data_IF_884893351977
#
_entry.id   IF_884893351977
#
_cell.length_a   1.000
_cell.length_b   1.000
_cell.length_c   1.000
_cell.angle_alpha   90.00
_cell.angle_beta   90.00
_cell.angle_gamma   90.00
#
_symmetry.space_group_name_H-M   'P 1'
#
loop_
_entity.id
_entity.type
_entity.pdbx_description
1 polymer ?
2 non-polymer ?
3 non-polymer ?
4 water ?
#
# COMPACT_ATOMS: atom_id res chain seq x y z
N UNK A 1 5.51 15.72 6.96
CA UNK A 1 5.56 15.93 5.52
C UNK A 1 5.96 14.65 4.77
N UNK A 2 5.59 14.52 3.47
CA UNK A 2 5.86 13.35 2.64
C UNK A 2 6.72 13.63 1.41
N UNK A 3 6.61 14.84 0.88
CA UNK A 3 7.28 15.22 -0.36
C UNK A 3 8.71 15.74 -0.29
N UNK A 4 9.20 16.07 0.91
CA UNK A 4 10.54 16.62 1.09
C UNK A 4 11.57 15.56 1.59
N UNK A 5 11.30 14.27 1.35
CA UNK A 5 12.24 13.25 1.81
C UNK A 5 13.32 12.98 0.78
N UNK A 6 14.56 12.73 1.24
CA UNK A 6 15.70 12.46 0.36
C UNK A 6 15.47 11.14 -0.34
N UNK A 7 15.77 11.12 -1.64
CA UNK A 7 15.60 9.93 -2.44
C UNK A 7 16.94 9.46 -2.97
N UNK A 8 17.00 8.18 -3.42
CA UNK A 8 18.19 7.56 -4.00
C UNK A 8 18.81 8.43 -5.12
N UNK A 9 17.99 9.12 -5.94
CA UNK A 9 18.46 9.96 -7.05
C UNK A 9 19.21 11.22 -6.57
N UNK A 10 18.92 11.68 -5.34
CA UNK A 10 19.53 12.86 -4.73
C UNK A 10 20.87 12.57 -4.06
N UNK A 11 21.20 11.27 -3.89
CA UNK A 11 22.43 10.88 -3.21
C UNK A 11 23.61 11.00 -4.17
N UNK A 12 24.56 11.88 -3.81
CA UNK A 12 25.74 12.16 -4.62
C UNK A 12 26.88 11.18 -4.38
N UNK A 13 27.20 10.88 -3.12
CA UNK A 13 28.33 10.00 -2.80
C UNK A 13 27.92 8.55 -2.62
N UNK A 14 27.99 7.74 -3.72
CA UNK A 14 27.65 6.31 -3.72
C UNK A 14 28.91 5.43 -4.01
N UNK A 15 29.81 5.86 -4.92
CA UNK A 15 31.01 5.12 -5.30
C UNK A 15 31.91 4.80 -4.09
N UNK A 16 32.27 3.53 -3.97
CA UNK A 16 33.09 3.01 -2.89
C UNK A 16 32.41 2.86 -1.54
N UNK A 17 31.06 3.04 -1.49
CA UNK A 17 30.28 2.96 -0.25
C UNK A 17 29.67 1.58 -0.03
N UNK A 18 29.48 1.24 1.25
CA UNK A 18 28.75 0.04 1.64
C UNK A 18 27.32 0.56 1.82
N UNK A 19 26.44 0.17 0.92
CA UNK A 19 25.05 0.64 0.90
C UNK A 19 24.11 -0.41 1.50
N UNK A 20 23.47 -0.06 2.62
CA UNK A 20 22.48 -0.92 3.29
C UNK A 20 21.10 -0.59 2.72
N UNK A 21 20.40 -1.62 2.14
CA UNK A 21 19.09 -1.42 1.48
C UNK A 21 18.03 -2.25 2.15
N UNK A 22 16.98 -1.58 2.68
CA UNK A 22 15.82 -2.30 3.25
C UNK A 22 14.84 -2.56 2.10
N UNK A 23 14.66 -3.84 1.75
CA UNK A 23 13.76 -4.22 0.66
C UNK A 23 12.60 -5.03 1.21
N UNK A 24 11.55 -5.15 0.41
CA UNK A 24 10.37 -5.95 0.72
C UNK A 24 10.45 -7.25 -0.14
N UNK A 25 10.95 -8.34 0.46
CA UNK A 25 11.11 -9.64 -0.19
C UNK A 25 10.20 -10.67 0.50
N UNK A 26 9.05 -10.22 1.05
CA UNK A 26 8.06 -11.06 1.71
C UNK A 26 7.25 -11.79 0.61
N UNK A 27 7.91 -12.75 -0.05
CA UNK A 27 7.39 -13.51 -1.18
C UNK A 27 6.84 -14.86 -0.74
N UNK A 28 5.80 -15.42 -1.43
CA UNK A 28 5.33 -16.76 -1.06
C UNK A 28 6.30 -17.83 -1.54
N UNK A 29 6.83 -18.63 -0.58
CA UNK A 29 7.79 -19.71 -0.87
C UNK A 29 7.16 -21.07 -0.56
N UNK A 30 6.99 -21.90 -1.59
CA UNK A 30 6.44 -23.25 -1.49
C UNK A 30 7.55 -24.28 -1.69
N UNK A 31 8.04 -24.85 -0.56
CA UNK A 31 9.15 -25.83 -0.44
C UNK A 31 10.35 -25.44 -1.32
N UNK A 32 10.98 -24.31 -0.95
CA UNK A 32 12.14 -23.75 -1.61
C UNK A 32 11.88 -22.99 -2.90
N UNK A 33 10.66 -23.10 -3.46
CA UNK A 33 10.30 -22.46 -4.73
C UNK A 33 9.50 -21.17 -4.49
N UNK A 34 9.93 -20.06 -5.10
CA UNK A 34 9.22 -18.78 -5.00
C UNK A 34 8.12 -18.80 -6.07
N UNK A 35 6.85 -18.66 -5.67
CA UNK A 35 5.72 -18.71 -6.62
C UNK A 35 5.42 -17.34 -7.25
N UNK A 36 5.71 -16.24 -6.54
CA UNK A 36 5.52 -14.89 -7.07
C UNK A 36 6.82 -14.10 -6.89
N UNK A 37 7.44 -13.68 -8.02
CA UNK A 37 8.72 -12.96 -8.03
C UNK A 37 8.60 -11.44 -8.22
N UNK A 38 7.35 -10.88 -8.31
CA UNK A 38 7.10 -9.46 -8.53
C UNK A 38 7.83 -8.51 -7.57
N UNK A 39 7.85 -8.83 -6.27
CA UNK A 39 8.50 -8.03 -5.23
C UNK A 39 10.01 -7.99 -5.45
N UNK A 40 10.59 -9.13 -5.91
CA UNK A 40 12.03 -9.24 -6.18
C UNK A 40 12.37 -8.40 -7.42
N UNK A 41 11.56 -8.54 -8.49
CA UNK A 41 11.69 -7.82 -9.75
C UNK A 41 11.56 -6.31 -9.53
N UNK A 42 10.66 -5.89 -8.64
CA UNK A 42 10.43 -4.48 -8.33
C UNK A 42 11.62 -3.77 -7.67
N UNK A 43 12.58 -4.51 -7.08
CA UNK A 43 13.77 -3.91 -6.45
C UNK A 43 14.94 -3.71 -7.43
N UNK A 44 14.86 -4.30 -8.65
CA UNK A 44 15.93 -4.21 -9.66
C UNK A 44 16.35 -2.76 -10.00
N UNK A 45 15.46 -1.76 -10.21
CA UNK A 45 15.96 -0.40 -10.46
C UNK A 45 16.87 0.15 -9.35
N UNK A 46 16.54 -0.15 -8.08
CA UNK A 46 17.32 0.27 -6.91
C UNK A 46 18.70 -0.38 -6.92
N UNK A 47 18.75 -1.71 -7.12
CA UNK A 47 20.00 -2.47 -7.17
C UNK A 47 20.86 -2.03 -8.35
N UNK A 48 20.24 -1.87 -9.55
CA UNK A 48 20.97 -1.46 -10.75
C UNK A 48 21.58 -0.06 -10.58
N UNK A 49 20.82 0.88 -10.03
CA UNK A 49 21.36 2.22 -9.80
C UNK A 49 22.59 2.15 -8.87
N UNK A 50 22.53 1.36 -7.80
CA UNK A 50 23.66 1.24 -6.89
C UNK A 50 24.89 0.59 -7.55
N UNK A 51 24.74 -0.52 -8.30
CA UNK A 51 25.85 -1.17 -9.03
C UNK A 51 26.47 -0.17 -10.05
N UNK A 52 25.63 0.49 -10.87
CA UNK A 52 26.01 1.47 -11.90
C UNK A 52 26.75 2.65 -11.27
N UNK A 53 26.30 3.10 -10.09
CA UNK A 53 26.94 4.22 -9.40
C UNK A 53 28.22 3.81 -8.62
N UNK A 54 28.66 2.56 -8.79
CA UNK A 54 29.89 2.05 -8.24
C UNK A 54 29.93 1.76 -6.76
N UNK A 55 28.79 1.37 -6.16
CA UNK A 55 28.74 1.00 -4.75
C UNK A 55 29.76 -0.13 -4.50
N UNK A 56 30.47 -0.09 -3.36
CA UNK A 56 31.45 -1.13 -3.01
C UNK A 56 30.70 -2.44 -2.65
N UNK A 57 29.61 -2.32 -1.87
CA UNK A 57 28.76 -3.43 -1.45
C UNK A 57 27.31 -2.99 -1.48
N UNK A 58 26.41 -3.90 -1.91
CA UNK A 58 24.96 -3.65 -1.91
C UNK A 58 24.43 -4.69 -0.95
N UNK A 59 24.13 -4.24 0.28
CA UNK A 59 23.73 -5.11 1.38
C UNK A 59 22.23 -5.03 1.57
N UNK A 60 21.54 -6.13 1.26
CA UNK A 60 20.08 -6.19 1.33
C UNK A 60 19.62 -6.82 2.60
N UNK A 61 18.71 -6.13 3.30
CA UNK A 61 18.06 -6.61 4.53
C UNK A 61 16.54 -6.65 4.30
N UNK A 62 15.89 -7.74 4.75
CA UNK A 62 14.45 -7.88 4.54
C UNK A 62 13.90 -8.88 5.53
N UNK A 63 12.62 -9.22 5.37
CA UNK A 63 11.92 -10.21 6.17
C UNK A 63 10.98 -10.94 5.25
N UNK A 64 10.52 -12.11 5.70
CA UNK A 64 9.51 -12.91 5.01
C UNK A 64 8.86 -13.86 6.01
N UNK A 65 7.60 -14.18 5.77
CA UNK A 65 6.84 -15.09 6.62
C UNK A 65 6.61 -14.58 8.04
N UNK A 66 6.58 -15.51 8.99
CA UNK A 66 6.28 -15.18 10.38
C UNK A 66 7.16 -15.94 11.41
N UNK A 67 8.51 -15.70 11.45
CA UNK A 67 9.34 -16.38 12.45
C UNK A 67 9.10 -15.94 13.90
N UNK A 68 8.54 -14.74 14.08
CA UNK A 68 8.15 -14.19 15.40
C UNK A 68 9.32 -13.97 16.37
N UNK A 69 10.43 -13.41 15.89
CA UNK A 69 11.58 -13.11 16.71
C UNK A 69 12.41 -14.32 17.14
N UNK A 70 12.34 -15.38 16.34
CA UNK A 70 13.07 -16.63 16.59
C UNK A 70 13.57 -17.13 15.26
N UNK A 71 14.78 -17.72 15.23
CA UNK A 71 15.33 -18.33 14.02
C UNK A 71 14.42 -19.49 13.64
N UNK A 72 13.83 -19.40 12.43
CA UNK A 72 12.90 -20.37 11.88
C UNK A 72 13.20 -20.49 10.39
N UNK A 73 13.97 -21.52 10.03
CA UNK A 73 14.46 -21.75 8.68
C UNK A 73 13.39 -22.11 7.65
N UNK A 74 12.09 -22.14 8.04
CA UNK A 74 11.00 -22.30 7.07
C UNK A 74 10.86 -20.93 6.36
N UNK A 75 11.21 -19.85 7.09
CA UNK A 75 11.14 -18.47 6.64
C UNK A 75 12.54 -17.89 6.29
N UNK A 76 13.43 -18.78 5.82
CA UNK A 76 14.79 -18.40 5.41
C UNK A 76 14.70 -17.61 4.10
N UNK A 77 15.53 -16.57 3.95
CA UNK A 77 15.56 -15.79 2.71
C UNK A 77 16.49 -16.42 1.67
N UNK A 78 17.14 -17.57 2.01
CA UNK A 78 18.03 -18.29 1.08
C UNK A 78 17.46 -18.44 -0.34
N UNK A 79 16.22 -18.92 -0.58
CA UNK A 79 15.73 -19.02 -1.97
C UNK A 79 15.65 -17.69 -2.72
N UNK A 80 15.42 -16.58 -2.01
CA UNK A 80 15.33 -15.22 -2.60
C UNK A 80 16.69 -14.81 -3.22
N UNK A 81 17.81 -15.19 -2.56
CA UNK A 81 19.18 -14.90 -3.03
C UNK A 81 19.39 -15.53 -4.40
N UNK A 82 19.00 -16.82 -4.55
CA UNK A 82 19.06 -17.62 -5.79
C UNK A 82 18.23 -17.01 -6.92
N UNK A 83 16.99 -16.59 -6.64
CA UNK A 83 16.10 -15.98 -7.64
C UNK A 83 16.65 -14.62 -8.08
N UNK A 84 17.07 -13.80 -7.10
CA UNK A 84 17.66 -12.49 -7.37
C UNK A 84 18.93 -12.64 -8.22
N UNK A 85 19.76 -13.64 -7.89
CA UNK A 85 20.96 -13.96 -8.65
C UNK A 85 20.65 -14.22 -10.11
N UNK A 86 19.63 -15.07 -10.38
CA UNK A 86 19.16 -15.38 -11.74
C UNK A 86 18.73 -14.10 -12.47
N UNK A 87 17.96 -13.21 -11.80
CA UNK A 87 17.49 -11.94 -12.36
C UNK A 87 18.60 -10.92 -12.65
N UNK A 88 19.68 -10.98 -11.86
CA UNK A 88 20.80 -10.05 -11.99
C UNK A 88 21.87 -10.52 -12.99
N UNK A 89 21.94 -11.84 -13.22
CA UNK A 89 22.93 -12.43 -14.10
C UNK A 89 24.29 -12.48 -13.41
N UNK A 90 24.28 -12.64 -12.07
CA UNK A 90 25.46 -12.71 -11.22
C UNK A 90 25.12 -13.39 -9.91
N UNK A 91 26.14 -13.95 -9.23
CA UNK A 91 25.95 -14.62 -7.95
C UNK A 91 25.64 -13.58 -6.86
N UNK A 92 24.59 -13.85 -6.07
CA UNK A 92 24.19 -13.01 -4.95
C UNK A 92 24.60 -13.79 -3.71
N UNK A 93 25.46 -13.19 -2.87
CA UNK A 93 25.94 -13.87 -1.67
C UNK A 93 24.88 -13.86 -0.58
N UNK A 94 24.53 -15.06 -0.06
CA UNK A 94 23.56 -15.18 1.01
C UNK A 94 24.25 -15.46 2.32
N UNK A 95 23.98 -14.63 3.36
CA UNK A 95 24.58 -14.80 4.70
C UNK A 95 23.52 -15.28 5.69
N UNK A 96 23.91 -16.20 6.59
CA UNK A 96 23.02 -16.87 7.54
C UNK A 96 22.53 -16.00 8.72
N UNK A 97 23.06 -14.78 8.85
CA UNK A 97 22.61 -13.85 9.90
C UNK A 97 22.61 -12.45 9.28
N UNK A 98 22.21 -11.43 10.05
CA UNK A 98 22.14 -10.06 9.53
C UNK A 98 22.96 -9.05 10.37
N UNK A 99 23.48 -9.48 11.53
CA UNK A 99 24.25 -8.65 12.46
C UNK A 99 25.50 -9.42 12.98
N UNK A 100 26.48 -8.70 13.54
CA UNK A 100 27.66 -9.32 14.15
C UNK A 100 28.94 -9.29 13.35
N UNK A 101 30.07 -9.55 14.05
CA UNK A 101 31.44 -9.53 13.51
C UNK A 101 31.61 -10.47 12.31
N UNK A 102 31.04 -11.69 12.39
CA UNK A 102 31.14 -12.66 11.29
C UNK A 102 30.45 -12.19 10.01
N UNK A 103 29.25 -11.58 10.15
CA UNK A 103 28.52 -11.05 9.01
C UNK A 103 29.33 -9.89 8.42
N UNK A 104 29.85 -9.00 9.30
CA UNK A 104 30.69 -7.87 8.89
C UNK A 104 31.94 -8.34 8.13
N UNK A 105 32.58 -9.43 8.60
CA UNK A 105 33.79 -10.02 7.98
C UNK A 105 33.50 -10.58 6.58
N UNK A 106 32.35 -11.28 6.44
CA UNK A 106 31.89 -11.87 5.18
C UNK A 106 31.54 -10.79 4.18
N UNK A 107 30.99 -9.64 4.66
CA UNK A 107 30.64 -8.52 3.78
C UNK A 107 31.93 -7.92 3.21
N UNK A 108 32.90 -7.65 4.09
CA UNK A 108 34.19 -7.06 3.68
C UNK A 108 34.98 -7.96 2.76
N UNK A 109 34.91 -9.29 2.97
CA UNK A 109 35.60 -10.30 2.17
C UNK A 109 35.01 -10.50 0.77
N UNK A 110 33.73 -10.10 0.58
CA UNK A 110 33.01 -10.27 -0.69
C UNK A 110 33.61 -9.43 -1.82
N UNK A 111 33.38 -9.88 -3.05
CA UNK A 111 33.80 -9.22 -4.29
C UNK A 111 33.25 -7.77 -4.32
N UNK A 112 34.05 -6.81 -4.79
CA UNK A 112 33.61 -5.42 -4.87
C UNK A 112 32.46 -5.27 -5.87
N UNK A 113 31.54 -4.33 -5.58
CA UNK A 113 30.33 -3.99 -6.36
C UNK A 113 29.31 -5.15 -6.39
N UNK A 114 29.45 -6.14 -5.47
CA UNK A 114 28.53 -7.30 -5.43
C UNK A 114 27.31 -7.07 -4.51
N UNK A 115 26.31 -7.96 -4.61
CA UNK A 115 25.05 -7.92 -3.89
C UNK A 115 25.04 -9.01 -2.81
N UNK A 116 24.77 -8.61 -1.56
CA UNK A 116 24.74 -9.53 -0.43
C UNK A 116 23.34 -9.51 0.20
N UNK A 117 22.75 -10.69 0.40
CA UNK A 117 21.43 -10.79 1.04
C UNK A 117 21.62 -11.37 2.44
N UNK A 118 21.22 -10.60 3.44
CA UNK A 118 21.36 -11.06 4.81
C UNK A 118 20.13 -11.86 5.23
N UNK A 119 20.29 -12.69 6.26
CA UNK A 119 19.17 -13.50 6.71
C UNK A 119 18.05 -12.63 7.31
N UNK A 120 16.79 -13.12 7.16
CA UNK A 120 15.53 -12.56 7.66
C UNK A 120 15.71 -11.80 8.95
N UNK A 121 15.40 -10.48 8.94
CA UNK A 121 15.51 -9.62 10.13
C UNK A 121 14.62 -10.12 11.27
N UNK A 122 13.44 -10.69 10.91
CA UNK A 122 12.45 -11.11 11.90
C UNK A 122 12.83 -12.40 12.67
N UNK A 123 14.04 -12.95 12.42
CA UNK A 123 14.59 -14.07 13.20
C UNK A 123 15.05 -13.48 14.55
N UNK A 124 15.09 -12.12 14.64
CA UNK A 124 15.50 -11.38 15.83
C UNK A 124 14.30 -10.67 16.44
N UNK A 125 14.07 -10.87 17.74
CA UNK A 125 12.95 -10.25 18.46
C UNK A 125 13.02 -8.72 18.41
N UNK A 126 14.24 -8.17 18.30
CA UNK A 126 14.52 -6.74 18.27
C UNK A 126 14.01 -6.06 17.00
N UNK A 127 13.71 -6.82 15.93
CA UNK A 127 13.22 -6.20 14.70
C UNK A 127 11.80 -5.65 14.93
N UNK A 128 10.86 -6.51 15.29
CA UNK A 128 9.49 -6.09 15.58
C UNK A 128 9.37 -5.55 17.00
N UNK A 129 10.29 -5.94 17.88
CA UNK A 129 10.29 -5.51 19.28
C UNK A 129 9.55 -6.44 20.22
N UNK A 130 8.87 -7.43 19.65
CA UNK A 130 8.06 -8.43 20.36
C UNK A 130 8.04 -9.69 19.51
N UNK A 131 7.86 -10.82 20.16
CA UNK A 131 7.77 -12.07 19.45
C UNK A 131 7.23 -13.18 20.33
N UNK A 132 7.51 -14.40 19.90
CA UNK A 132 7.05 -15.59 20.60
C UNK A 132 8.13 -16.65 20.48
N UNK A 133 8.52 -17.28 21.62
CA UNK A 133 9.54 -18.33 21.56
C UNK A 133 8.92 -19.63 21.01
N UNK A 134 9.77 -20.65 20.82
CA UNK A 134 9.41 -21.99 20.36
C UNK A 134 8.21 -22.54 21.15
N UNK A 135 8.31 -22.55 22.49
CA UNK A 135 7.30 -23.00 23.45
C UNK A 135 5.95 -22.24 23.35
N UNK A 136 5.94 -21.07 22.72
CA UNK A 136 4.75 -20.25 22.58
C UNK A 136 4.61 -19.16 23.62
N UNK A 137 5.68 -18.87 24.35
CA UNK A 137 5.67 -17.81 25.34
C UNK A 137 6.01 -16.50 24.63
N UNK A 138 5.29 -15.43 25.01
CA UNK A 138 5.50 -14.09 24.49
C UNK A 138 6.87 -13.63 24.97
N UNK A 139 7.64 -13.02 24.09
CA UNK A 139 8.93 -12.43 24.43
C UNK A 139 8.92 -10.98 23.97
N UNK A 140 9.64 -10.11 24.67
CA UNK A 140 9.70 -8.71 24.33
C UNK A 140 11.14 -8.24 24.46
N UNK A 141 11.57 -7.40 23.53
CA UNK A 141 12.90 -6.85 23.57
C UNK A 141 12.83 -5.62 24.46
N UNK A 142 13.86 -5.42 25.29
CA UNK A 142 13.95 -4.25 26.12
C UNK A 142 14.49 -3.10 25.25
N UNK A 143 14.36 -1.84 25.72
CA UNK A 143 14.85 -0.64 25.04
C UNK A 143 16.33 -0.79 24.63
N UNK A 144 17.16 -1.36 25.53
CA UNK A 144 18.59 -1.63 25.39
C UNK A 144 18.87 -2.69 24.31
N UNK A 145 18.08 -3.80 24.30
CA UNK A 145 18.21 -4.86 23.29
C UNK A 145 17.92 -4.28 21.90
N UNK A 146 16.85 -3.45 21.80
CA UNK A 146 16.40 -2.76 20.59
C UNK A 146 17.52 -1.89 20.06
N UNK A 147 18.08 -1.03 20.94
CA UNK A 147 19.16 -0.08 20.66
C UNK A 147 20.43 -0.75 20.20
N UNK A 148 20.78 -1.89 20.82
CA UNK A 148 21.96 -2.66 20.46
C UNK A 148 21.81 -3.22 19.03
N UNK A 149 20.64 -3.86 18.73
CA UNK A 149 20.36 -4.43 17.39
C UNK A 149 20.35 -3.35 16.29
N UNK A 150 19.79 -2.17 16.60
CA UNK A 150 19.74 -1.03 15.69
C UNK A 150 21.17 -0.54 15.41
N UNK A 151 22.02 -0.50 16.46
CA UNK A 151 23.44 -0.10 16.34
C UNK A 151 24.22 -1.07 15.45
N UNK A 152 23.93 -2.38 15.59
CA UNK A 152 24.53 -3.46 14.82
C UNK A 152 24.18 -3.36 13.33
N UNK A 153 22.90 -3.05 13.02
CA UNK A 153 22.44 -2.83 11.65
C UNK A 153 23.14 -1.60 11.11
N UNK A 154 23.23 -0.52 11.91
CA UNK A 154 23.93 0.72 11.49
C UNK A 154 25.41 0.45 11.14
N UNK A 155 26.08 -0.45 11.89
CA UNK A 155 27.50 -0.79 11.67
C UNK A 155 27.76 -1.52 10.34
N UNK A 156 26.73 -2.06 9.68
CA UNK A 156 26.90 -2.79 8.42
C UNK A 156 27.31 -1.94 7.22
N UNK A 157 27.02 -0.64 7.25
CA UNK A 157 27.29 0.18 6.08
C UNK A 157 27.42 1.65 6.34
N UNK A 158 27.49 2.42 5.24
CA UNK A 158 27.73 3.87 5.23
C UNK A 158 26.51 4.68 4.84
N UNK A 159 25.73 4.16 3.86
CA UNK A 159 24.54 4.84 3.31
C UNK A 159 23.33 3.90 3.49
N UNK A 160 22.17 4.48 3.89
CA UNK A 160 20.95 3.69 4.05
C UNK A 160 19.89 4.04 3.03
N UNK A 161 19.40 3.01 2.31
CA UNK A 161 18.33 3.15 1.31
C UNK A 161 17.12 2.35 1.78
N UNK A 162 15.99 3.05 1.97
CA UNK A 162 14.75 2.40 2.39
C UNK A 162 13.83 2.24 1.20
N UNK A 163 13.72 1.00 0.70
CA UNK A 163 12.88 0.68 -0.44
C UNK A 163 11.70 -0.21 -0.03
N UNK A 164 11.34 -0.20 1.27
CA UNK A 164 10.26 -1.01 1.84
C UNK A 164 9.11 -0.14 2.43
N UNK A 165 8.41 0.59 1.55
CA UNK A 165 7.28 1.43 1.94
C UNK A 165 6.18 0.63 2.66
N UNK A 166 5.94 -0.62 2.26
CA UNK A 166 4.97 -1.52 2.87
C UNK A 166 5.22 -1.87 4.31
N UNK A 167 6.38 -1.48 4.87
CA UNK A 167 6.72 -1.75 6.28
C UNK A 167 6.95 -0.43 7.01
N UNK A 168 6.89 0.70 6.28
CA UNK A 168 7.13 2.05 6.82
C UNK A 168 6.06 2.53 7.83
N UNK A 169 4.93 1.81 7.95
CA UNK A 169 3.90 2.15 8.96
C UNK A 169 4.23 1.52 10.33
N UNK A 170 5.33 0.75 10.38
CA UNK A 170 5.77 0.03 11.57
C UNK A 170 7.00 0.64 12.20
N UNK A 171 7.02 0.81 13.53
CA UNK A 171 8.21 1.33 14.24
C UNK A 171 9.28 0.21 14.45
N UNK A 172 9.58 -0.55 13.40
CA UNK A 172 10.52 -1.66 13.46
C UNK A 172 11.98 -1.20 13.40
N UNK A 173 12.91 -1.98 13.98
CA UNK A 173 14.33 -1.62 14.02
C UNK A 173 14.90 -1.17 12.67
N UNK A 174 14.60 -1.92 11.60
CA UNK A 174 15.07 -1.57 10.25
C UNK A 174 14.38 -0.36 9.62
N UNK A 175 13.27 0.17 10.24
CA UNK A 175 12.55 1.33 9.71
C UNK A 175 12.97 2.61 10.43
N UNK A 176 13.27 2.51 11.74
CA UNK A 176 13.59 3.67 12.60
C UNK A 176 15.03 3.73 13.19
N UNK A 177 15.75 2.61 13.25
CA UNK A 177 17.05 2.62 13.92
C UNK A 177 18.33 2.60 13.12
N UNK A 178 18.26 2.76 11.81
CA UNK A 178 19.51 2.73 11.03
C UNK A 178 20.03 4.17 10.97
N UNK A 179 20.92 4.52 11.91
CA UNK A 179 21.38 5.90 12.11
C UNK A 179 22.60 6.27 11.30
N UNK A 180 22.43 6.28 9.99
CA UNK A 180 23.47 6.66 9.07
C UNK A 180 23.21 8.11 8.68
N UNK A 181 24.21 8.81 8.14
CA UNK A 181 24.01 10.21 7.79
C UNK A 181 23.03 10.38 6.62
N UNK A 182 23.11 9.49 5.62
CA UNK A 182 22.26 9.50 4.45
C UNK A 182 21.25 8.34 4.58
N UNK A 183 19.97 8.69 4.71
CA UNK A 183 18.82 7.77 4.86
C UNK A 183 17.84 8.21 3.80
N UNK A 184 17.89 7.53 2.64
CA UNK A 184 17.14 7.94 1.46
C UNK A 184 16.16 6.88 1.00
N UNK A 185 15.05 7.30 0.36
CA UNK A 185 14.07 6.36 -0.17
C UNK A 185 14.62 5.69 -1.44
N UNK A 186 14.33 4.40 -1.64
CA UNK A 186 14.71 3.69 -2.87
C UNK A 186 13.72 4.07 -3.97
N UNK A 187 13.84 3.56 -5.22
CA UNK A 187 12.88 3.96 -6.27
C UNK A 187 11.36 3.66 -5.96
N UNK A 188 11.05 2.49 -5.36
CA UNK A 188 9.67 2.11 -5.02
C UNK A 188 9.09 3.07 -4.02
N UNK A 189 9.84 3.30 -2.91
CA UNK A 189 9.44 4.19 -1.84
C UNK A 189 9.35 5.65 -2.33
N UNK A 190 10.32 6.08 -3.17
CA UNK A 190 10.36 7.41 -3.77
C UNK A 190 9.04 7.68 -4.52
N UNK A 191 8.60 6.75 -5.41
CA UNK A 191 7.36 6.91 -6.19
C UNK A 191 6.12 7.02 -5.28
N UNK A 192 6.03 6.17 -4.23
CA UNK A 192 4.92 6.15 -3.28
C UNK A 192 4.84 7.50 -2.58
N UNK A 193 5.96 7.99 -2.05
CA UNK A 193 6.01 9.25 -1.33
C UNK A 193 5.71 10.43 -2.23
N UNK A 194 6.22 10.40 -3.46
CA UNK A 194 6.02 11.48 -4.45
C UNK A 194 4.53 11.66 -4.83
N UNK A 195 3.86 10.55 -5.18
CA UNK A 195 2.46 10.58 -5.57
C UNK A 195 1.51 10.80 -4.40
N UNK A 196 1.77 10.18 -3.22
CA UNK A 196 0.91 10.45 -2.05
C UNK A 196 1.08 11.91 -1.61
N UNK A 197 2.29 12.47 -1.76
CA UNK A 197 2.54 13.91 -1.48
C UNK A 197 1.73 14.78 -2.48
N UNK A 198 1.76 14.46 -3.79
CA UNK A 198 0.98 15.18 -4.82
C UNK A 198 -0.53 15.17 -4.46
N UNK A 199 -1.07 14.03 -4.03
CA UNK A 199 -2.48 13.89 -3.69
C UNK A 199 -2.90 14.57 -2.39
N UNK A 200 -2.02 14.62 -1.39
CA UNK A 200 -2.44 15.11 -0.07
C UNK A 200 -1.76 16.36 0.49
N UNK A 201 -0.82 17.05 -0.15
CA UNK A 201 -0.30 18.18 0.65
C UNK A 201 -0.83 19.58 0.22
N UNK A 202 -0.60 19.90 -1.02
CA UNK A 202 -0.93 21.05 -1.88
C UNK A 202 -1.37 20.43 -3.22
N UNK A 203 -2.47 19.63 -3.24
CA UNK A 203 -2.83 18.95 -4.49
C UNK A 203 -3.30 19.92 -5.57
N UNK A 204 -3.27 19.48 -6.82
CA UNK A 204 -3.87 20.24 -7.92
C UNK A 204 -5.39 19.94 -7.75
N UNK A 205 -6.20 20.99 -7.48
CA UNK A 205 -7.63 20.89 -7.21
C UNK A 205 -8.53 21.10 -8.46
N UNK A 206 -9.79 20.57 -8.50
CA UNK A 206 -10.51 19.83 -7.42
C UNK A 206 -9.90 18.48 -7.10
N UNK A 207 -9.80 18.16 -5.82
CA UNK A 207 -9.31 16.85 -5.39
C UNK A 207 -10.52 15.96 -5.12
N UNK A 208 -10.57 14.82 -5.79
CA UNK A 208 -11.67 13.86 -5.64
C UNK A 208 -11.21 12.52 -5.03
N UNK A 209 -11.98 11.99 -4.07
CA UNK A 209 -11.78 10.66 -3.50
C UNK A 209 -12.94 9.80 -4.00
N UNK A 210 -12.63 8.63 -4.53
CA UNK A 210 -13.63 7.66 -4.98
C UNK A 210 -13.48 6.51 -4.01
N UNK A 211 -14.50 6.31 -3.18
CA UNK A 211 -14.49 5.28 -2.14
C UNK A 211 -15.57 4.28 -2.39
N UNK A 212 -15.27 3.03 -2.07
CA UNK A 212 -16.21 1.94 -2.26
C UNK A 212 -15.86 0.82 -1.32
N UNK A 213 -16.25 -0.38 -1.66
CA UNK A 213 -15.97 -1.53 -0.81
C UNK A 213 -17.25 -2.05 -0.20
N UNK A 214 -17.16 -3.16 0.48
CA UNK A 214 -18.30 -3.83 1.09
C UNK A 214 -18.86 -3.14 2.33
N UNK A 215 -18.00 -2.60 3.21
CA UNK A 215 -18.43 -2.06 4.52
C UNK A 215 -18.14 -0.61 4.76
N UNK A 216 -18.83 -0.03 5.75
CA UNK A 216 -18.62 1.37 6.15
C UNK A 216 -17.55 1.37 7.25
N UNK A 217 -17.75 0.48 8.25
CA UNK A 217 -16.97 0.35 9.47
C UNK A 217 -15.44 0.41 9.26
N UNK A 218 -14.90 -0.41 8.34
CA UNK A 218 -13.45 -0.44 8.10
C UNK A 218 -12.92 0.75 7.26
N UNK A 219 -13.81 1.69 6.86
CA UNK A 219 -13.43 2.86 6.06
C UNK A 219 -13.68 4.17 6.79
N UNK A 220 -14.23 4.13 8.02
CA UNK A 220 -14.56 5.34 8.78
C UNK A 220 -13.38 6.28 8.94
N UNK A 221 -12.22 5.74 9.42
CA UNK A 221 -11.00 6.58 9.63
C UNK A 221 -10.55 7.14 8.31
N UNK A 222 -10.54 6.29 7.25
CA UNK A 222 -10.12 6.74 5.92
C UNK A 222 -11.02 7.92 5.47
N UNK A 223 -12.37 7.75 5.54
CA UNK A 223 -13.35 8.75 5.10
C UNK A 223 -13.16 10.03 5.91
N UNK A 224 -13.14 9.91 7.23
CA UNK A 224 -12.99 11.09 8.11
C UNK A 224 -11.70 11.87 7.86
N UNK A 225 -10.58 11.15 7.58
CA UNK A 225 -9.33 11.81 7.25
C UNK A 225 -9.42 12.47 5.88
N UNK A 226 -9.95 11.74 4.88
CA UNK A 226 -10.06 12.35 3.52
C UNK A 226 -11.02 13.55 3.47
N UNK A 227 -12.02 13.61 4.38
CA UNK A 227 -12.93 14.76 4.43
C UNK A 227 -12.20 16.08 4.77
N UNK A 228 -11.00 15.99 5.40
CA UNK A 228 -10.14 17.14 5.72
C UNK A 228 -9.31 17.59 4.52
N UNK A 229 -9.23 16.79 3.44
CA UNK A 229 -8.39 17.12 2.27
C UNK A 229 -9.14 17.38 0.97
N UNK A 230 -10.11 16.53 0.65
CA UNK A 230 -10.79 16.53 -0.65
C UNK A 230 -11.79 17.67 -0.80
N UNK A 231 -12.17 17.90 -2.05
CA UNK A 231 -13.22 18.86 -2.41
C UNK A 231 -14.50 18.08 -2.73
N UNK A 232 -14.34 16.84 -3.23
CA UNK A 232 -15.45 15.99 -3.64
C UNK A 232 -15.20 14.52 -3.24
N UNK A 233 -16.28 13.79 -2.94
CA UNK A 233 -16.18 12.39 -2.60
C UNK A 233 -17.32 11.57 -3.18
N UNK A 234 -16.98 10.55 -3.96
CA UNK A 234 -17.94 9.58 -4.47
C UNK A 234 -17.91 8.47 -3.43
N UNK A 235 -19.09 8.05 -2.93
CA UNK A 235 -19.22 6.93 -2.02
C UNK A 235 -20.12 5.92 -2.76
N UNK A 236 -19.56 4.74 -3.04
CA UNK A 236 -20.24 3.68 -3.77
C UNK A 236 -19.97 2.28 -3.24
N UNK A 237 -20.19 1.28 -4.07
CA UNK A 237 -20.04 -0.11 -3.64
C UNK A 237 -21.08 -0.52 -2.60
N UNK A 238 -20.81 -1.64 -1.93
CA UNK A 238 -21.69 -2.18 -0.89
C UNK A 238 -21.95 -1.24 0.25
N UNK A 239 -20.97 -0.40 0.60
CA UNK A 239 -21.11 0.54 1.72
C UNK A 239 -22.23 1.58 1.52
N UNK A 240 -22.55 1.96 0.25
CA UNK A 240 -23.59 2.94 -0.12
C UNK A 240 -25.00 2.59 0.37
N UNK A 241 -25.40 1.29 0.38
CA UNK A 241 -26.71 0.87 0.85
C UNK A 241 -26.97 1.28 2.28
N UNK A 242 -25.91 1.21 3.14
CA UNK A 242 -25.99 1.62 4.55
C UNK A 242 -26.28 3.13 4.57
N UNK A 243 -25.57 3.91 3.73
CA UNK A 243 -25.82 5.36 3.62
C UNK A 243 -27.25 5.66 3.15
N UNK A 244 -27.74 4.98 2.08
CA UNK A 244 -29.10 5.18 1.54
C UNK A 244 -30.17 4.83 2.55
N UNK A 245 -29.96 3.72 3.31
CA UNK A 245 -30.90 3.32 4.34
C UNK A 245 -30.96 4.37 5.45
N UNK A 246 -29.80 4.80 6.00
CA UNK A 246 -29.77 5.76 7.11
C UNK A 246 -30.24 7.16 6.70
N UNK A 247 -29.77 7.63 5.56
CA UNK A 247 -30.06 8.98 5.11
C UNK A 247 -31.42 9.18 4.47
N UNK A 248 -31.88 8.23 3.62
CA UNK A 248 -33.14 8.38 2.89
C UNK A 248 -34.23 7.38 3.24
N UNK A 249 -34.00 6.55 4.27
CA UNK A 249 -34.91 5.47 4.69
C UNK A 249 -35.25 4.59 3.49
N UNK A 250 -34.29 4.46 2.56
CA UNK A 250 -34.43 3.66 1.34
C UNK A 250 -34.48 2.20 1.70
N UNK A 251 -35.43 1.45 1.10
CA UNK A 251 -35.56 0.00 1.23
C UNK A 251 -34.34 -0.60 0.53
N UNK A 252 -33.65 -1.54 1.18
CA UNK A 252 -32.42 -2.10 0.61
C UNK A 252 -32.51 -3.61 0.41
N UNK A 253 -33.66 -4.19 0.72
CA UNK A 253 -33.86 -5.63 0.55
C UNK A 253 -32.77 -6.42 1.24
N UNK A 254 -32.15 -7.39 0.55
CA UNK A 254 -31.05 -8.20 1.08
C UNK A 254 -29.65 -7.67 0.75
N UNK A 255 -29.54 -6.39 0.39
CA UNK A 255 -28.25 -5.79 0.11
C UNK A 255 -27.42 -5.76 1.40
N UNK A 256 -26.10 -5.60 1.28
CA UNK A 256 -25.24 -5.50 2.45
C UNK A 256 -25.66 -4.37 3.34
N UNK A 257 -25.70 -4.61 4.64
CA UNK A 257 -26.02 -3.57 5.61
C UNK A 257 -25.02 -3.65 6.74
N UNK A 258 -24.33 -2.52 7.04
CA UNK A 258 -23.31 -2.49 8.09
C UNK A 258 -23.91 -1.90 9.37
N UNK A 259 -24.35 -2.76 10.29
CA UNK A 259 -25.00 -2.33 11.54
C UNK A 259 -24.13 -1.39 12.39
N UNK A 260 -22.84 -1.74 12.66
CA UNK A 260 -21.99 -0.82 13.44
C UNK A 260 -21.72 0.45 12.67
N UNK A 261 -21.41 0.32 11.38
CA UNK A 261 -21.11 1.47 10.52
C UNK A 261 -22.26 2.43 10.30
N UNK A 262 -23.53 1.92 10.34
CA UNK A 262 -24.74 2.74 10.15
C UNK A 262 -24.88 3.82 11.20
N UNK A 263 -24.31 3.57 12.40
CA UNK A 263 -24.39 4.54 13.51
C UNK A 263 -23.47 5.76 13.32
N UNK A 264 -22.56 5.73 12.35
CA UNK A 264 -21.58 6.80 12.10
C UNK A 264 -21.89 7.57 10.79
N UNK A 265 -22.85 7.08 9.98
CA UNK A 265 -23.22 7.72 8.70
C UNK A 265 -23.55 9.23 8.87
N UNK A 266 -24.42 9.60 9.84
CA UNK A 266 -24.77 11.01 10.11
C UNK A 266 -23.56 11.87 10.44
N UNK A 267 -22.65 11.36 11.31
CA UNK A 267 -21.39 12.06 11.68
C UNK A 267 -20.56 12.35 10.44
N UNK A 268 -20.40 11.32 9.58
CA UNK A 268 -19.66 11.46 8.32
C UNK A 268 -20.30 12.56 7.47
N UNK A 269 -21.63 12.48 7.27
CA UNK A 269 -22.35 13.48 6.46
C UNK A 269 -22.24 14.90 7.03
N UNK A 270 -22.25 15.02 8.38
CA UNK A 270 -22.11 16.29 9.10
C UNK A 270 -20.71 16.87 8.94
N UNK A 271 -19.67 16.00 8.93
CA UNK A 271 -18.29 16.46 8.72
C UNK A 271 -18.12 16.98 7.30
N UNK A 272 -18.67 16.24 6.32
CA UNK A 272 -18.64 16.65 4.91
C UNK A 272 -19.25 18.05 4.72
N UNK A 273 -20.41 18.33 5.38
CA UNK A 273 -21.06 19.65 5.32
C UNK A 273 -20.18 20.68 6.00
N UNK A 274 -19.58 20.36 7.18
CA UNK A 274 -18.68 21.29 7.86
C UNK A 274 -17.46 21.66 6.98
N UNK A 275 -16.90 20.68 6.27
CA UNK A 275 -15.73 20.85 5.43
C UNK A 275 -16.02 21.32 4.00
N UNK A 276 -17.31 21.51 3.65
CA UNK A 276 -17.79 21.96 2.33
C UNK A 276 -17.43 20.97 1.20
N UNK A 277 -17.48 19.67 1.52
CA UNK A 277 -17.14 18.59 0.58
C UNK A 277 -18.43 18.10 -0.05
N UNK A 278 -18.45 18.00 -1.39
CA UNK A 278 -19.61 17.52 -2.15
C UNK A 278 -19.58 15.98 -2.14
N UNK A 279 -20.64 15.36 -1.61
CA UNK A 279 -20.80 13.90 -1.52
C UNK A 279 -21.67 13.38 -2.63
N UNK A 280 -21.19 12.36 -3.36
CA UNK A 280 -21.89 11.75 -4.49
C UNK A 280 -22.23 10.29 -4.25
N UNK A 281 -23.46 10.05 -3.79
CA UNK A 281 -23.98 8.71 -3.54
C UNK A 281 -24.76 8.21 -4.77
N UNK A 282 -24.87 6.88 -5.00
CA UNK A 282 -25.66 6.40 -6.16
C UNK A 282 -27.15 6.76 -6.07
N UNK A 283 -27.77 7.06 -7.23
CA UNK A 283 -29.20 7.41 -7.31
C UNK A 283 -30.03 6.28 -7.94
N UNK A 284 -29.35 5.19 -8.32
CA UNK A 284 -29.93 4.00 -8.94
C UNK A 284 -28.95 2.79 -8.85
N UNK A 285 -29.50 1.59 -8.97
CA UNK A 285 -28.72 0.37 -8.73
C UNK A 285 -29.14 -0.74 -9.67
N UNK A 286 -28.18 -1.61 -10.00
CA UNK A 286 -28.46 -2.84 -10.70
C UNK A 286 -28.66 -3.83 -9.58
N UNK A 287 -29.89 -4.32 -9.47
CA UNK A 287 -30.30 -5.27 -8.43
C UNK A 287 -30.38 -6.66 -9.00
N UNK A 288 -30.30 -7.67 -8.12
CA UNK A 288 -30.27 -9.08 -8.49
C UNK A 288 -31.15 -9.89 -7.56
N UNK A 289 -31.69 -11.01 -8.04
CA UNK A 289 -32.56 -11.83 -7.19
C UNK A 289 -31.80 -12.94 -6.43
N UNK A 290 -30.49 -13.03 -6.65
CA UNK A 290 -29.61 -13.99 -5.99
C UNK A 290 -28.16 -13.50 -6.12
N UNK A 291 -27.33 -13.82 -5.10
CA UNK A 291 -25.94 -13.40 -5.12
C UNK A 291 -25.19 -14.31 -6.06
N UNK A 292 -25.30 -14.01 -7.37
CA UNK A 292 -24.71 -14.85 -8.44
C UNK A 292 -24.62 -14.05 -9.73
N UNK A 293 -23.62 -14.31 -10.58
CA UNK A 293 -23.45 -13.60 -11.85
C UNK A 293 -24.58 -13.88 -12.85
N UNK A 294 -25.26 -15.04 -12.73
CA UNK A 294 -26.37 -15.39 -13.61
C UNK A 294 -27.76 -15.02 -13.02
N UNK A 295 -27.79 -14.18 -11.96
CA UNK A 295 -29.05 -13.75 -11.34
C UNK A 295 -29.98 -13.00 -12.32
N UNK A 296 -31.28 -12.93 -12.00
CA UNK A 296 -32.23 -12.11 -12.75
C UNK A 296 -31.93 -10.72 -12.24
N UNK A 297 -31.80 -9.76 -13.15
CA UNK A 297 -31.43 -8.41 -12.75
C UNK A 297 -32.36 -7.34 -13.34
N UNK A 298 -32.37 -6.17 -12.70
CA UNK A 298 -33.09 -4.98 -13.18
C UNK A 298 -32.49 -3.74 -12.55
N UNK A 299 -32.90 -2.56 -13.02
CA UNK A 299 -32.43 -1.30 -12.49
C UNK A 299 -33.57 -0.71 -11.68
N UNK A 300 -33.26 -0.21 -10.47
CA UNK A 300 -34.22 0.50 -9.62
C UNK A 300 -33.59 1.84 -9.25
N UNK A 301 -34.38 2.88 -9.08
CA UNK A 301 -33.83 4.20 -8.71
C UNK A 301 -33.89 4.24 -7.17
N UNK A 302 -33.26 5.26 -6.55
CA UNK A 302 -33.35 5.38 -5.09
C UNK A 302 -34.74 5.85 -4.63
N UNK A 303 -35.59 6.34 -5.57
CA UNK A 303 -36.97 6.70 -5.26
C UNK A 303 -37.78 5.40 -5.10
N UNK A 304 -37.53 4.37 -5.94
CA UNK A 304 -38.22 3.09 -5.83
C UNK A 304 -37.69 2.26 -4.66
N UNK A 305 -36.36 2.28 -4.46
CA UNK A 305 -35.71 1.47 -3.44
C UNK A 305 -35.64 0.04 -3.95
N UNK A 306 -35.16 -0.86 -3.13
CA UNK A 306 -34.96 -2.26 -3.52
C UNK A 306 -36.00 -3.12 -2.84
N UNK A 307 -36.67 -4.00 -3.59
CA UNK A 307 -37.68 -4.83 -2.96
C UNK A 307 -37.08 -5.94 -2.07
N UNK A 308 -37.90 -6.49 -1.16
CA UNK A 308 -37.47 -7.57 -0.28
C UNK A 308 -36.99 -8.71 -1.14
N UNK A 309 -35.93 -9.42 -0.66
CA UNK A 309 -35.29 -10.59 -1.30
C UNK A 309 -34.44 -10.24 -2.52
N UNK A 310 -34.33 -8.95 -2.86
CA UNK A 310 -33.48 -8.49 -3.96
C UNK A 310 -32.26 -7.77 -3.34
N UNK A 311 -31.17 -7.64 -4.10
CA UNK A 311 -29.96 -7.03 -3.56
C UNK A 311 -29.23 -6.17 -4.58
N UNK A 312 -28.79 -5.00 -4.15
CA UNK A 312 -28.01 -4.13 -5.03
C UNK A 312 -26.56 -4.60 -5.12
N UNK A 313 -26.08 -4.87 -6.34
CA UNK A 313 -24.74 -5.39 -6.61
C UNK A 313 -23.89 -4.48 -7.50
N UNK A 314 -24.47 -3.37 -8.01
CA UNK A 314 -23.67 -2.37 -8.79
C UNK A 314 -24.44 -1.10 -8.84
N UNK A 315 -23.75 0.00 -9.17
CA UNK A 315 -24.37 1.30 -9.41
C UNK A 315 -25.21 1.15 -10.69
N UNK A 316 -26.30 1.89 -10.79
CA UNK A 316 -27.16 1.85 -11.97
C UNK A 316 -26.66 2.77 -13.07
N UNK A 317 -27.34 2.79 -14.24
CA UNK A 317 -26.88 3.64 -15.36
C UNK A 317 -26.87 5.15 -15.10
N UNK A 318 -27.78 5.65 -14.25
CA UNK A 318 -27.85 7.09 -13.95
C UNK A 318 -26.71 7.51 -13.02
N UNK A 319 -26.42 6.66 -12.02
CA UNK A 319 -25.31 6.87 -11.08
C UNK A 319 -24.02 6.87 -11.88
N UNK A 320 -23.93 5.99 -12.90
CA UNK A 320 -22.75 5.85 -13.78
C UNK A 320 -22.58 7.10 -14.63
N UNK A 321 -23.70 7.69 -15.10
CA UNK A 321 -23.73 8.92 -15.88
C UNK A 321 -23.25 10.07 -15.00
N UNK A 322 -23.69 10.10 -13.73
CA UNK A 322 -23.30 11.12 -12.75
C UNK A 322 -21.79 11.17 -12.45
N UNK A 323 -21.06 10.05 -12.69
CA UNK A 323 -19.60 10.00 -12.46
C UNK A 323 -18.88 10.96 -13.39
N UNK A 324 -19.35 11.01 -14.66
CA UNK A 324 -18.71 11.73 -15.77
C UNK A 324 -18.28 13.14 -15.40
N UNK A 325 -19.21 14.06 -15.06
CA UNK A 325 -18.83 15.43 -14.71
C UNK A 325 -17.96 15.51 -13.46
N UNK A 326 -18.21 14.59 -12.49
CA UNK A 326 -17.46 14.55 -11.23
C UNK A 326 -15.98 14.22 -11.46
N UNK A 327 -15.69 13.09 -12.15
CA UNK A 327 -14.35 12.61 -12.42
C UNK A 327 -13.58 13.47 -13.43
N UNK A 328 -14.20 13.76 -14.60
CA UNK A 328 -13.54 14.54 -15.66
C UNK A 328 -13.17 16.00 -15.28
N UNK A 329 -13.82 16.58 -14.27
CA UNK A 329 -13.48 17.94 -13.83
C UNK A 329 -12.48 17.90 -12.66
N UNK A 330 -12.04 16.69 -12.27
CA UNK A 330 -11.10 16.55 -11.16
C UNK A 330 -9.65 16.55 -11.62
N UNK A 331 -8.79 17.29 -10.92
CA UNK A 331 -7.36 17.36 -11.26
C UNK A 331 -6.52 16.36 -10.47
N UNK A 332 -7.02 15.91 -9.31
CA UNK A 332 -6.38 14.84 -8.52
C UNK A 332 -7.46 13.85 -8.10
N UNK A 333 -7.21 12.58 -8.32
CA UNK A 333 -8.15 11.51 -7.98
C UNK A 333 -7.48 10.47 -7.07
N UNK A 334 -8.06 10.20 -5.89
CA UNK A 334 -7.59 9.13 -4.99
C UNK A 334 -8.71 8.09 -5.08
N UNK A 335 -8.43 6.93 -5.65
CA UNK A 335 -9.42 5.88 -5.80
C UNK A 335 -9.10 4.72 -4.88
N UNK A 336 -9.99 4.47 -3.92
CA UNK A 336 -9.87 3.38 -2.97
C UNK A 336 -11.24 2.71 -2.77
N UNK A 337 -11.56 1.79 -3.69
CA UNK A 337 -12.77 0.99 -3.62
C UNK A 337 -13.59 0.83 -4.88
N UNK A 338 -13.93 -0.42 -5.27
CA UNK A 338 -14.81 -0.64 -6.45
C UNK A 338 -16.25 -0.21 -6.17
N UNK A 339 -17.03 0.03 -7.24
CA UNK A 339 -18.37 0.59 -7.17
C UNK A 339 -19.47 -0.47 -7.23
N UNK A 340 -19.04 -1.73 -7.25
CA UNK A 340 -19.93 -2.88 -7.33
C UNK A 340 -19.15 -4.17 -7.17
N UNK A 341 -19.83 -5.33 -7.37
CA UNK A 341 -19.22 -6.68 -7.26
C UNK A 341 -18.52 -6.98 -8.60
N UNK A 342 -17.36 -6.33 -8.83
CA UNK A 342 -16.58 -6.44 -10.08
C UNK A 342 -16.07 -7.88 -10.39
N UNK A 343 -15.99 -8.76 -9.38
CA UNK A 343 -15.59 -10.17 -9.53
C UNK A 343 -16.63 -10.93 -10.38
N UNK A 344 -17.89 -10.42 -10.46
CA UNK A 344 -18.99 -10.95 -11.25
C UNK A 344 -19.10 -10.00 -12.45
N UNK A 345 -18.76 -10.48 -13.66
CA UNK A 345 -18.78 -9.59 -14.84
C UNK A 345 -20.05 -8.77 -15.04
N UNK A 346 -21.23 -9.32 -14.71
CA UNK A 346 -22.49 -8.60 -14.89
C UNK A 346 -22.67 -7.42 -13.91
N UNK A 347 -21.87 -7.34 -12.85
CA UNK A 347 -21.92 -6.26 -11.84
C UNK A 347 -20.58 -5.50 -11.80
N UNK A 348 -19.81 -5.56 -12.89
CA UNK A 348 -18.52 -4.87 -12.99
C UNK A 348 -18.60 -3.57 -13.77
N UNK A 349 -19.70 -3.33 -14.49
CA UNK A 349 -19.91 -2.18 -15.38
C UNK A 349 -19.65 -0.83 -14.73
N UNK A 350 -20.17 -0.63 -13.51
CA UNK A 350 -19.97 0.60 -12.74
C UNK A 350 -18.52 0.86 -12.42
N UNK A 351 -17.80 -0.21 -11.99
CA UNK A 351 -16.37 -0.16 -11.65
C UNK A 351 -15.53 0.06 -12.94
N UNK A 352 -15.86 -0.66 -14.02
CA UNK A 352 -15.17 -0.51 -15.30
C UNK A 352 -15.38 0.93 -15.89
N UNK A 353 -16.59 1.49 -15.79
CA UNK A 353 -16.83 2.84 -16.31
C UNK A 353 -16.11 3.88 -15.48
N UNK A 354 -16.08 3.69 -14.16
CA UNK A 354 -15.32 4.53 -13.24
C UNK A 354 -13.83 4.51 -13.69
N UNK A 355 -13.27 3.30 -13.95
CA UNK A 355 -11.91 3.16 -14.44
C UNK A 355 -11.70 3.91 -15.77
N UNK A 356 -12.62 3.77 -16.74
CA UNK A 356 -12.50 4.46 -18.03
C UNK A 356 -12.50 5.98 -17.87
N UNK A 357 -13.28 6.48 -16.91
CA UNK A 357 -13.34 7.92 -16.69
C UNK A 357 -12.08 8.45 -16.00
N UNK A 358 -11.54 7.66 -15.04
CA UNK A 358 -10.32 8.01 -14.32
C UNK A 358 -9.16 8.06 -15.34
N UNK A 359 -9.06 7.06 -16.24
CA UNK A 359 -8.05 7.01 -17.30
C UNK A 359 -8.15 8.25 -18.21
N UNK A 360 -9.36 8.58 -18.66
CA UNK A 360 -9.66 9.72 -19.53
C UNK A 360 -9.19 11.03 -18.86
N UNK A 361 -9.49 11.20 -17.56
CA UNK A 361 -9.09 12.37 -16.80
C UNK A 361 -7.56 12.45 -16.67
N UNK A 362 -6.89 11.28 -16.55
CA UNK A 362 -5.44 11.15 -16.40
C UNK A 362 -4.75 11.58 -17.69
N UNK A 363 -5.26 11.12 -18.86
CA UNK A 363 -4.74 11.47 -20.19
C UNK A 363 -4.83 12.97 -20.44
N UNK A 364 -5.81 13.63 -19.81
CA UNK A 364 -6.03 15.07 -19.93
C UNK A 364 -5.29 15.88 -18.85
N UNK A 365 -4.43 15.23 -18.05
CA UNK A 365 -3.63 15.93 -17.05
C UNK A 365 -3.90 15.68 -15.58
N UNK A 366 -4.92 14.87 -15.23
CA UNK A 366 -5.17 14.60 -13.81
C UNK A 366 -4.13 13.65 -13.26
N UNK A 367 -3.92 13.70 -11.94
CA UNK A 367 -3.04 12.75 -11.24
C UNK A 367 -4.00 11.73 -10.61
N UNK A 368 -3.90 10.45 -10.96
CA UNK A 368 -4.76 9.38 -10.41
C UNK A 368 -3.97 8.41 -9.53
N UNK A 369 -4.42 8.22 -8.30
CA UNK A 369 -3.79 7.32 -7.34
C UNK A 369 -4.77 6.27 -6.97
N UNK A 370 -4.37 5.01 -7.14
CA UNK A 370 -5.18 3.86 -6.78
C UNK A 370 -4.56 3.32 -5.48
N UNK A 371 -5.36 3.37 -4.42
CA UNK A 371 -5.01 3.02 -3.05
C UNK A 371 -4.43 1.64 -2.86
N UNK A 372 -5.03 0.66 -3.53
CA UNK A 372 -4.58 -0.72 -3.45
C UNK A 372 -5.70 -1.72 -3.49
N UNK A 373 -5.49 -2.85 -2.82
CA UNK A 373 -6.41 -3.98 -2.68
C UNK A 373 -7.21 -4.35 -3.92
N UNK A 374 -8.55 -4.38 -3.74
CA UNK A 374 -9.53 -4.70 -4.76
C UNK A 374 -9.50 -3.77 -5.95
N UNK A 375 -9.24 -2.44 -5.73
CA UNK A 375 -9.15 -1.46 -6.82
C UNK A 375 -7.93 -1.77 -7.69
N UNK A 376 -6.78 -2.09 -7.05
CA UNK A 376 -5.56 -2.49 -7.78
C UNK A 376 -5.83 -3.75 -8.64
N UNK A 377 -6.57 -4.73 -8.09
CA UNK A 377 -6.92 -6.01 -8.75
C UNK A 377 -7.76 -5.75 -9.98
N UNK A 378 -8.76 -4.87 -9.86
CA UNK A 378 -9.62 -4.43 -10.96
C UNK A 378 -8.75 -3.81 -12.07
N UNK A 379 -7.86 -2.85 -11.72
CA UNK A 379 -6.97 -2.17 -12.70
C UNK A 379 -6.08 -3.23 -13.39
N UNK A 380 -5.55 -4.19 -12.62
CA UNK A 380 -4.69 -5.28 -13.11
C UNK A 380 -5.47 -6.22 -14.07
N UNK A 381 -6.68 -6.67 -13.66
CA UNK A 381 -7.54 -7.53 -14.46
C UNK A 381 -7.95 -6.87 -15.77
N UNK A 382 -8.11 -5.51 -15.75
CA UNK A 382 -8.46 -4.72 -16.95
C UNK A 382 -7.21 -4.32 -17.75
N UNK A 383 -6.02 -4.68 -17.24
CA UNK A 383 -4.71 -4.40 -17.85
C UNK A 383 -4.52 -2.90 -18.13
N UNK A 384 -4.80 -2.07 -17.10
CA UNK A 384 -4.73 -0.61 -17.24
C UNK A 384 -3.79 0.08 -16.25
N UNK A 385 -2.89 -0.68 -15.60
CA UNK A 385 -1.95 -0.15 -14.61
C UNK A 385 -1.14 1.03 -15.12
N UNK A 386 -0.70 0.95 -16.38
CA UNK A 386 0.12 1.98 -17.03
C UNK A 386 -0.66 3.21 -17.43
N UNK A 387 -2.01 3.16 -17.28
CA UNK A 387 -2.92 4.27 -17.60
C UNK A 387 -3.27 5.11 -16.36
N UNK A 388 -2.87 4.62 -15.18
CA UNK A 388 -3.10 5.29 -13.88
C UNK A 388 -1.76 5.88 -13.43
N UNK A 389 -1.73 7.13 -12.93
CA UNK A 389 -0.45 7.74 -12.49
C UNK A 389 0.32 6.87 -11.49
N UNK A 390 -0.37 6.36 -10.45
CA UNK A 390 0.27 5.53 -9.44
C UNK A 390 -0.69 4.52 -8.86
N UNK A 391 -0.34 3.23 -8.93
CA UNK A 391 -1.10 2.14 -8.32
C UNK A 391 -0.22 1.73 -7.15
N UNK A 392 -0.64 2.06 -5.94
CA UNK A 392 0.14 1.79 -4.75
C UNK A 392 0.24 0.29 -4.43
N UNK A 393 1.43 -0.16 -4.00
CA UNK A 393 1.67 -1.55 -3.56
C UNK A 393 2.04 -1.56 -2.07
N UNK A 394 1.80 -0.45 -1.40
CA UNK A 394 2.13 -0.29 0.02
C UNK A 394 1.25 -1.00 1.02
N UNK A 395 0.13 -1.58 0.55
CA UNK A 395 -0.80 -2.35 1.39
C UNK A 395 -1.28 -1.62 2.63
N UNK A 396 -0.97 -2.17 3.79
CA UNK A 396 -1.33 -1.58 5.09
C UNK A 396 -0.77 -0.19 5.31
N UNK A 397 0.46 0.07 4.81
CA UNK A 397 1.11 1.39 4.93
C UNK A 397 0.38 2.45 4.12
N UNK A 398 -0.09 2.11 2.89
CA UNK A 398 -0.86 3.04 2.03
C UNK A 398 -2.17 3.41 2.71
N UNK A 399 -2.83 2.42 3.29
CA UNK A 399 -4.07 2.64 3.99
C UNK A 399 -3.88 3.55 5.20
N UNK A 400 -2.82 3.31 6.01
CA UNK A 400 -2.53 4.15 7.18
C UNK A 400 -2.17 5.57 6.78
N UNK A 401 -1.47 5.72 5.66
CA UNK A 401 -1.09 7.04 5.13
C UNK A 401 -2.39 7.82 4.81
N UNK A 402 -3.33 7.16 4.09
CA UNK A 402 -4.61 7.78 3.72
C UNK A 402 -5.55 8.04 4.92
N UNK A 403 -5.38 7.32 6.00
CA UNK A 403 -6.13 7.46 7.26
C UNK A 403 -5.53 8.60 8.13
N UNK A 404 -4.43 9.20 7.69
CA UNK A 404 -3.72 10.29 8.34
C UNK A 404 -2.80 9.86 9.47
N UNK A 405 -2.45 8.57 9.53
CA UNK A 405 -1.58 8.01 10.57
C UNK A 405 -0.09 8.22 10.29
N UNK A 406 0.74 8.18 11.35
CA UNK A 406 2.19 8.37 11.31
C UNK A 406 2.88 7.12 10.74
N UNK A 407 3.79 7.34 9.80
CA UNK A 407 4.56 6.27 9.19
C UNK A 407 5.99 6.43 9.75
N UNK A 408 6.39 5.67 10.81
CA UNK A 408 7.74 5.84 11.39
C UNK A 408 8.89 5.65 10.39
N UNK A 409 8.74 4.72 9.44
CA UNK A 409 9.73 4.50 8.40
C UNK A 409 9.92 5.71 7.49
N UNK A 410 8.86 6.53 7.34
CA UNK A 410 8.92 7.74 6.51
C UNK A 410 9.53 8.86 7.33
N UNK A 411 9.05 9.03 8.56
CA UNK A 411 9.54 10.08 9.48
C UNK A 411 11.09 9.99 9.64
N UNK A 412 11.64 8.76 9.69
CA UNK A 412 13.06 8.46 9.91
C UNK A 412 13.96 8.70 8.68
N UNK A 413 13.39 9.03 7.51
CA UNK A 413 14.20 9.32 6.32
C UNK A 413 14.81 10.73 6.44
N UNK A 414 15.93 10.99 5.76
CA UNK A 414 16.55 12.32 5.73
C UNK A 414 15.63 13.29 4.93
N UNK A 415 15.70 14.57 5.27
CA UNK A 415 15.00 15.64 4.57
C UNK A 415 15.88 16.07 3.39
N UNK A 416 15.29 16.55 2.28
CA UNK A 416 16.01 16.98 1.07
C UNK A 416 16.86 18.22 1.35
X LIG B 1 -28.60 11.45 0.72
X LIG B 1 -27.73 12.48 1.14
X LIG B 1 -28.21 10.97 -0.67
X LIG B 1 -28.41 9.55 -0.74
X LIG B 1 -29.07 11.66 -1.71
X LIG B 1 -28.80 11.15 -3.01
X LIG C 1 -23.23 -9.99 -0.59
X LIG C 1 -24.14 -11.02 -0.13
X LIG C 1 -25.44 -10.68 -0.36
X LIG C 1 -26.63 -11.54 -0.04
X LIG C 1 -26.24 -12.63 0.95
X LIG C 1 -24.94 -13.30 0.53
X LIG C 1 -23.77 -12.32 0.53
X LIG C 1 -23.27 -7.90 -1.81
X LIG C 1 -21.66 -3.81 -4.07
X LIG C 1 -21.78 -9.93 -0.46
X LIG C 1 -21.16 -6.70 -2.24
X LIG C 1 -21.24 -8.79 -0.93
X LIG C 1 -23.91 -8.92 -1.17
X LIG C 1 -21.09 -10.80 0.06
X LIG C 1 -19.88 -6.25 -2.18
X LIG C 1 -19.85 -5.01 -2.83
X LIG C 1 -21.12 -4.79 -3.24
X LIG C 1 -21.83 -8.01 -2.03
X LIG C 1 -21.96 -5.77 -2.86
X LIG C 1 -20.90 -2.98 -4.55
X LIG C 1 -22.87 -3.85 -4.30
X LIG C 1 -25.61 -9.15 -1.15
#
# INVERSE_FOLDING_TARGET
>A
SLGNKLSITDVKAIQGKKVLVRVDFNVPIENGVIKDTNRITATLPTIHHLKKEGAAKIILISHCGRPDGTKNLKYTLKPVAETLGTLLGEEVLFLSDCVGEEVAAQINQAKDNSVILLENLRFHVEEEGKGVDAAGNKIKASKEDMEKFQNELTKLGDVFINDAFGTAHRAHSSMVGIKMNVKASGFLMKKELEYFSKALENPQRPLLAILGGAKVSDKIQLIKNLLDKVDKMIIGGGMAYTFKYVLNNMKIGDSLFDEAGSKIVNEIMEKAKAKNVEIYLPVDFKVADKFDNNANTKVVTDEEGIEDKWMGLDAGPKSIENYKDVILSSKTIIWNGPQGVFEMPNFAKGSIECLNLVIEATKKGAISIVGGGDTASLVEQQQKKNEISHVSTGGGASLELLEGKELPGVVALSSK
>B hetero
1 GOL C1 O1 C2 O2 C3 O3
>C hetero
1 OTQ C1 C2 C3 C4 C5 C6 C7 N1 N2 C8 C10 N C O C11 C12 C13 C9 O1 O2 O3 S
#
